data_IF_228137173150
#
_entry.id   IF_228137173150
#
_cell.length_a   1.000
_cell.length_b   1.000
_cell.length_c   1.000
_cell.angle_alpha   90.00
_cell.angle_beta   90.00
_cell.angle_gamma   90.00
#
_symmetry.space_group_name_H-M   'P 1'
#
loop_
_entity.id
_entity.type
_entity.pdbx_description
1 polymer ?
#
# COMPACT_ATOMS: atom_id res chain seq x y z
N UNK A 1 -19.49 29.49 18.64
CA UNK A 1 -18.73 28.53 18.44
C UNK A 1 -18.22 27.70 16.80
N UNK A 2 -17.06 28.20 16.28
CA UNK A 2 -16.59 27.79 15.17
C UNK A 2 -16.35 27.14 14.47
N UNK A 3 -17.46 25.88 13.69
CA UNK A 3 -16.79 24.93 12.99
C UNK A 3 -15.65 25.03 12.42
N UNK A 4 -14.41 23.78 12.72
CA UNK A 4 -12.83 23.91 12.11
C UNK A 4 -13.27 24.06 10.40
N UNK A 5 -12.27 24.46 9.52
CA UNK A 5 -12.33 24.29 8.22
C UNK A 5 -12.38 23.14 7.39
N UNK A 6 -13.30 22.46 6.92
CA UNK A 6 -12.87 20.92 6.48
C UNK A 6 -11.39 21.00 5.60
N UNK A 7 -11.15 22.34 5.22
CA UNK A 7 -9.49 22.09 4.23
C UNK A 7 -8.69 21.91 5.39
N UNK A 8 -8.46 22.13 6.91
CA UNK A 8 -7.57 21.65 7.69
C UNK A 8 -7.86 20.32 8.21
N UNK A 9 -9.31 19.61 8.32
CA UNK A 9 -9.31 18.35 8.47
C UNK A 9 -9.03 17.51 7.69
N UNK A 10 -9.02 17.59 6.39
CA UNK A 10 -8.89 16.94 5.37
C UNK A 10 -6.95 17.01 5.30
N UNK A 11 -6.12 18.27 5.63
CA UNK A 11 -4.97 18.12 5.62
C UNK A 11 -4.01 17.20 6.93
N UNK A 12 -4.94 17.13 8.45
CA UNK A 12 -4.53 16.53 9.02
C UNK A 12 -4.97 14.64 9.09
N UNK A 13 -5.44 14.56 8.10
CA UNK A 13 -6.16 13.24 8.05
C UNK A 13 -4.94 12.31 6.72
N UNK A 14 -4.72 13.32 5.64
CA UNK A 14 -4.10 12.98 4.54
C UNK A 14 -2.70 14.23 4.54
N UNK A 15 -1.76 13.54 5.37
CA UNK A 15 -0.85 14.44 5.47
C UNK A 15 0.17 14.05 4.34
N UNK A 16 0.26 13.30 3.77
CA UNK A 16 0.99 12.72 2.62
C UNK A 16 0.84 12.94 1.51
N UNK A 17 1.69 13.86 0.24
CA UNK A 17 1.59 13.65 -1.03
C UNK A 17 0.91 12.53 -1.42
N UNK A 18 0.67 12.43 -3.04
CA UNK A 18 0.76 11.05 -3.48
C UNK A 18 2.42 10.98 -4.29
N UNK A 19 2.73 9.89 -4.26
CA UNK A 19 3.89 9.71 -4.68
C UNK A 19 4.18 9.79 -6.12
N UNK A 20 5.59 10.06 -6.27
CA UNK A 20 6.23 10.58 -7.59
C UNK A 20 6.53 9.14 -8.57
N UNK A 21 6.81 8.18 -7.72
CA UNK A 21 6.68 6.83 -8.71
C UNK A 21 5.74 6.51 -8.79
N UNK A 22 5.60 6.40 -10.41
CA UNK A 22 4.15 5.62 -10.75
C UNK A 22 3.94 4.29 -10.53
N UNK A 23 4.60 3.28 -10.35
CA UNK A 23 4.55 2.17 -10.00
C UNK A 23 4.16 2.34 -8.29
N UNK A 24 4.95 2.93 -7.36
CA UNK A 24 4.22 3.52 -6.36
C UNK A 24 2.61 3.59 -6.65
N UNK A 25 2.44 4.82 -7.51
CA UNK A 25 0.51 4.89 -7.27
C UNK A 25 -0.24 3.83 -7.47
N UNK A 26 0.39 3.39 -8.71
CA UNK A 26 -0.59 1.78 -8.97
C UNK A 26 -0.31 0.98 -8.03
N UNK A 27 0.40 0.41 -6.84
CA UNK A 27 0.13 0.06 -5.89
C UNK A 27 -0.54 0.58 -4.73
N UNK A 28 -0.45 1.89 -4.67
CA UNK A 28 -1.41 2.86 -3.70
C UNK A 28 -2.65 2.98 -4.54
N UNK A 29 -3.17 2.64 -5.73
CA UNK A 29 -4.61 2.38 -6.41
C UNK A 29 -5.27 1.26 -5.86
N UNK A 30 -4.24 0.47 -5.90
CA UNK A 30 -4.53 -0.95 -5.89
C UNK A 30 -5.13 -1.19 -4.36
N UNK A 31 -4.06 -0.74 -3.07
CA UNK A 31 -4.21 -0.98 -1.74
C UNK A 31 -5.97 -0.07 -1.60
N UNK A 32 -5.89 0.86 -2.12
CA UNK A 32 -7.03 1.49 -1.68
C UNK A 32 -8.28 1.10 -2.20
N UNK A 33 -8.54 0.27 -3.58
CA UNK A 33 -9.50 -0.25 -4.18
C UNK A 33 -9.72 -1.41 -3.27
N UNK A 34 -8.81 -2.39 -2.95
CA UNK A 34 -9.18 -3.83 -2.25
C UNK A 34 -9.37 -3.49 -1.32
N UNK A 35 -9.04 -2.87 -0.37
CA UNK A 35 -8.96 -2.54 1.01
C UNK A 35 -10.88 -1.63 1.33
N UNK A 36 -11.12 -0.96 0.38
CA UNK A 36 -12.31 -0.53 0.40
C UNK A 36 -13.22 -1.44 -0.62
N UNK A 37 -13.40 -1.88 -1.05
CA UNK A 37 -14.19 -2.97 -2.10
C UNK A 37 -14.03 -4.91 -2.25
N UNK A 38 -13.19 -5.30 -1.28
CA UNK A 38 -12.19 -6.24 -1.23
C UNK A 38 -11.57 -6.43 -2.22
N UNK A 39 -10.75 -7.72 -2.42
CA UNK A 39 -9.08 -8.36 -2.34
C UNK A 39 -9.58 -8.78 -4.28
N UNK A 40 -10.86 -8.70 -4.32
CA UNK A 40 -11.44 -8.80 -6.09
C UNK A 40 -11.33 -7.77 -7.08
N UNK A 41 -11.49 -6.41 -6.39
CA UNK A 41 -12.04 -5.39 -6.90
C UNK A 41 -12.06 -5.17 -8.65
N UNK A 42 -12.69 -5.27 -9.44
CA UNK A 42 -12.57 -5.28 -11.01
C UNK A 42 -11.62 -4.25 -11.18
N UNK A 43 -11.92 -3.03 -10.93
CA UNK A 43 -11.06 -1.43 -11.17
C UNK A 43 -9.43 -1.68 -10.77
N UNK A 44 -9.30 -2.51 -9.63
CA UNK A 44 -8.28 -2.26 -8.94
C UNK A 44 -7.43 -3.58 -9.93
N UNK A 45 -7.89 -4.58 -10.33
CA UNK A 45 -7.42 -5.43 -11.61
C UNK A 45 -6.93 -4.92 -12.85
N UNK A 46 -8.45 -4.42 -13.65
CA UNK A 46 -7.73 -3.83 -14.33
C UNK A 46 -6.73 -2.91 -14.43
N UNK A 47 -6.69 -2.07 -13.47
CA UNK A 47 -4.99 -1.09 -13.52
C UNK A 47 -3.77 -2.22 -13.31
N UNK A 48 -3.67 -3.25 -12.45
CA UNK A 48 -3.14 -3.92 -12.68
C UNK A 48 -2.97 -4.62 -14.24
N UNK A 49 -3.54 -5.06 -14.84
CA UNK A 49 -3.22 -5.95 -16.15
C UNK A 49 -2.86 -4.35 -17.05
N UNK A 50 -3.56 -3.25 -17.20
CA UNK A 50 -2.90 -2.05 -17.36
C UNK A 50 -2.04 -1.74 -17.98
N UNK A 51 -1.23 -1.87 -16.54
CA UNK A 51 0.36 -1.29 -15.90
C UNK A 51 1.30 -2.49 -16.22
N UNK A 52 1.03 -3.85 -16.45
CA UNK A 52 2.19 -4.77 -16.04
C UNK A 52 1.81 -5.65 -17.36
N UNK A 53 0.50 -5.12 -18.27
CA UNK A 53 0.86 -6.45 -19.61
C UNK A 53 0.21 -7.60 -19.37
N UNK A 54 1.53 -8.40 -20.30
CA UNK A 54 1.52 -9.99 -19.99
C UNK A 54 1.62 -10.68 -18.65
N UNK A 55 2.66 -9.61 -17.97
CA UNK A 55 2.96 -10.38 -16.67
C UNK A 55 2.52 -9.34 -15.13
N UNK A 56 1.20 -9.14 -15.89
CA UNK A 56 0.09 -8.54 -14.55
C UNK A 56 -0.14 -9.94 -13.39
N UNK A 57 -0.43 -11.30 -13.76
CA UNK A 57 -0.80 -12.13 -13.12
C UNK A 57 -0.14 -12.31 -11.58
N UNK A 58 0.78 -12.56 -11.54
CA UNK A 58 2.22 -12.35 -10.58
C UNK A 58 1.72 -11.12 -9.44
N UNK A 59 2.14 -10.10 -10.17
CA UNK A 59 2.06 -8.90 -8.99
C UNK A 59 0.71 -8.84 -8.76
N UNK A 60 -0.63 -8.94 -9.42
CA UNK A 60 -2.04 -8.94 -8.73
C UNK A 60 -2.18 -10.41 -7.60
N UNK A 61 -1.56 -11.23 -7.86
CA UNK A 61 -1.75 -12.27 -7.08
C UNK A 61 -1.62 -11.84 -5.50
N UNK A 62 0.08 -11.62 -5.31
CA UNK A 62 0.69 -11.07 -4.46
C UNK A 62 0.35 -10.32 -3.89
N UNK A 63 -0.28 -9.14 -4.69
CA UNK A 63 -0.79 -7.60 -4.20
C UNK A 63 -2.26 -8.44 -3.21
N UNK A 64 -2.89 -8.94 -3.75
CA UNK A 64 -3.87 -9.88 -3.31
C UNK A 64 -3.37 -10.44 -1.58
N UNK A 65 -2.35 -11.09 -1.99
CA UNK A 65 -2.03 -12.00 -0.83
C UNK A 65 -1.75 -11.34 0.32
N UNK A 66 -0.87 -9.67 -0.07
CA UNK A 66 -0.33 -8.90 0.86
C UNK A 66 -1.48 -8.27 1.44
N UNK A 67 -2.70 -7.80 0.67
CA UNK A 67 -4.05 -6.83 1.15
C UNK A 67 -4.51 -8.03 2.39
N UNK A 68 -4.51 -9.38 2.07
CA UNK A 68 -5.10 -10.13 3.12
C UNK A 68 -4.11 -9.90 4.14
N UNK A 69 -2.97 -10.50 3.94
CA UNK A 69 -2.54 -10.94 5.23
C UNK A 69 -2.30 -9.54 6.09
N UNK A 70 -2.38 -8.41 5.63
CA UNK A 70 -2.39 -7.02 6.39
C UNK A 70 -3.62 -7.12 6.88
N UNK A 71 -4.80 -7.45 6.32
CA UNK A 71 -6.03 -7.27 7.08
C UNK A 71 -6.46 -8.61 7.81
N UNK A 72 -5.99 -9.68 8.05
CA UNK A 72 -5.64 -10.72 9.01
C UNK A 72 -4.36 -10.33 10.17
N UNK A 73 -3.47 -9.56 10.11
CA UNK A 73 -2.58 -9.52 10.90
C UNK A 73 -2.75 -7.96 12.02
N UNK A 74 -3.40 -7.69 11.08
CA UNK A 74 -3.07 -5.89 11.77
C UNK A 74 -3.86 -6.13 13.02
N UNK A 75 -3.90 -5.51 14.08
CA UNK A 75 -4.41 -5.43 15.66
C UNK A 75 -5.49 -4.30 15.73
N UNK A 76 -4.92 -2.93 15.03
CA UNK A 76 -5.84 -1.93 14.51
C UNK A 76 -6.24 -1.58 12.96
N UNK A 77 -7.53 -0.96 12.62
CA UNK A 77 -7.65 -0.31 11.71
C UNK A 77 -7.05 0.43 10.92
N UNK A 78 -6.58 -0.40 9.99
CA UNK A 78 -5.49 0.51 8.95
C UNK A 78 -6.70 1.92 8.04
N UNK A 79 -6.25 2.62 8.27
CA UNK A 79 -6.87 4.17 7.66
C UNK A 79 -6.36 4.09 6.06
N UNK A 80 -7.66 3.72 5.13
CA UNK A 80 -6.53 4.14 3.56
C UNK A 80 -8.24 5.17 3.01
N UNK A 81 -7.41 6.13 2.37
CA UNK A 81 -7.87 6.89 1.73
C UNK A 81 -8.91 6.44 0.63
N UNK A 82 -9.74 7.25 0.22
CA UNK A 82 -10.48 7.19 -0.98
C UNK A 82 -9.64 7.50 -2.37
N UNK A 83 -9.92 6.52 -3.66
CA UNK A 83 -9.05 6.23 -4.37
C UNK A 83 -8.81 7.60 -5.64
N UNK A 84 -9.49 8.91 -5.26
CA UNK A 84 -9.77 10.01 -5.78
C UNK A 84 -8.50 10.92 -5.02
N UNK A 85 -8.57 10.60 -3.89
CA UNK A 85 -7.29 11.95 -3.01
C UNK A 85 -5.92 11.71 -3.64
N UNK A 86 -5.60 13.05 -4.28
CA UNK A 86 -4.43 13.45 -4.42
C UNK A 86 -3.02 13.39 -3.70
N UNK A 87 -3.96 12.61 -1.98
CA UNK A 87 -2.73 12.61 -0.97
C UNK A 87 -2.56 10.97 -0.51
N UNK A 88 -2.11 11.29 0.88
CA UNK A 88 -2.21 9.47 1.35
C UNK A 88 -2.28 10.23 2.87
N UNK A 89 -2.90 9.20 3.74
CA UNK A 89 -2.75 9.02 4.95
C UNK A 89 -1.54 8.69 5.36
N UNK A 90 -1.46 8.59 6.57
CA UNK A 90 0.23 8.21 7.31
C UNK A 90 0.56 6.53 7.30
N UNK A 91 -0.52 5.72 7.40
CA UNK A 91 -0.43 4.09 6.66
C UNK A 91 -0.50 3.85 5.67
N UNK A 92 -0.84 4.80 4.53
CA UNK A 92 -0.76 4.69 3.26
C UNK A 92 1.06 4.87 3.10
N UNK A 93 1.18 6.03 3.63
CA UNK A 93 2.63 6.48 3.16
C UNK A 93 3.77 5.53 3.62
N UNK A 94 3.41 4.66 5.17
CA UNK A 94 4.23 3.46 5.51
C UNK A 94 4.21 2.63 4.54
N UNK A 95 2.94 2.18 4.60
CA UNK A 95 3.42 0.75 3.58
C UNK A 95 3.54 0.62 2.24
N UNK A 96 3.82 1.92 1.87
CA UNK A 96 4.15 2.32 0.31
C UNK A 96 6.10 2.42 0.99
N UNK A 97 6.11 3.09 1.58
CA UNK A 97 7.64 3.15 2.47
C UNK A 97 8.17 1.68 2.62
N UNK A 98 7.62 0.75 3.27
CA UNK A 98 7.82 -0.77 3.47
C UNK A 98 7.98 -1.26 2.03
N UNK A 99 7.46 -1.19 1.16
CA UNK A 99 7.30 -1.82 -0.38
C UNK A 99 8.52 -1.30 -1.03
N UNK A 100 9.03 -0.22 -0.76
CA UNK A 100 10.04 0.58 -1.21
C UNK A 100 11.30 -0.02 -0.76
N UNK A 101 11.59 -0.38 0.30
CA UNK A 101 12.44 -0.44 1.52
C UNK A 101 13.24 -2.43 1.47
N UNK A 102 11.67 -3.04 1.51
CA UNK A 102 11.76 -4.68 1.87
C UNK A 102 13.34 -5.46 1.38
N UNK A 103 13.92 -4.83 0.23
CA UNK A 103 14.88 -5.36 -0.25
C UNK A 103 16.31 -4.38 0.02
N UNK A 104 16.27 -3.46 0.18
CA UNK A 104 17.51 -2.72 1.02
C UNK A 104 17.73 -2.26 2.37
N UNK A 105 16.60 -2.08 2.98
CA UNK A 105 16.93 -2.31 4.48
C UNK A 105 15.08 -2.93 5.27
N UNK A 106 15.48 -3.62 4.68
CA UNK A 106 14.35 -5.13 5.69
C UNK A 106 14.17 -4.84 7.19
N UNK A 107 15.08 -4.51 8.04
CA UNK A 107 15.16 -3.86 9.57
C UNK A 107 13.98 -3.36 9.85
N UNK A 108 14.72 -2.33 8.57
CA UNK A 108 13.74 -0.69 9.00
C UNK A 108 12.26 -1.04 8.02
N UNK A 109 12.40 -1.79 7.03
CA UNK A 109 10.73 -2.34 6.58
C UNK A 109 10.02 -3.01 7.90
N UNK A 110 10.84 -3.96 8.51
CA UNK A 110 9.86 -4.99 9.79
C UNK A 110 10.15 -3.81 10.89
N UNK A 111 10.58 -3.09 11.52
CA UNK A 111 9.96 -1.82 12.15
C UNK A 111 8.73 -1.32 11.81
N UNK A 112 8.85 -0.48 10.88
CA UNK A 112 7.65 0.29 10.56
C UNK A 112 6.52 -0.56 10.25
N UNK A 113 6.65 -2.07 9.79
CA UNK A 113 5.68 -2.74 9.91
C UNK A 113 5.04 -3.06 10.42
N UNK A 114 5.83 -3.73 11.45
CA UNK A 114 5.69 -4.05 13.32
C UNK A 114 4.33 -2.86 13.70
N UNK A 115 4.93 -1.71 13.98
CA UNK A 115 4.34 -0.58 14.34
C UNK A 115 2.77 -0.35 14.27
N UNK A 116 3.34 -0.41 12.71
CA UNK A 116 1.62 0.00 11.92
C UNK A 116 0.85 -0.86 12.33
N UNK A 117 0.82 -2.38 12.53
CA UNK A 117 0.22 -3.04 12.46
C UNK A 117 0.00 -3.48 14.34
N UNK A 118 0.83 -2.90 15.15
CA UNK A 118 0.42 -3.01 16.62
C UNK A 118 0.96 -4.62 16.77
N UNK A 119 1.93 -5.29 16.10
CA UNK A 119 2.21 -6.38 16.57
C UNK A 119 3.95 -6.95 16.67
N UNK A 120 4.18 -7.78 17.11
CA UNK A 120 6.10 -8.08 17.88
C UNK A 120 6.70 -8.74 16.78
N UNK A 121 6.02 -9.09 15.75
CA UNK A 121 6.70 -10.17 14.98
C UNK A 121 5.74 -9.79 13.39
N UNK A 122 6.27 -9.01 12.64
CA UNK A 122 5.62 -9.13 11.57
C UNK A 122 6.15 -9.48 9.79
N UNK A 123 6.96 -10.56 10.16
CA UNK A 123 7.66 -11.62 9.41
C UNK A 123 6.87 -12.05 8.14
N UNK A 124 5.70 -12.31 8.61
CA UNK A 124 4.48 -13.10 7.32
C UNK A 124 4.29 -11.94 6.88
N UNK A 125 3.65 -10.94 7.41
CA UNK A 125 3.40 -9.73 6.31
C UNK A 125 4.77 -9.26 5.86
N UNK A 126 5.55 -9.06 6.15
CA UNK A 126 6.91 -8.42 5.57
C UNK A 126 7.54 -9.32 4.24
N UNK A 127 7.19 -10.69 4.45
CA UNK A 127 7.69 -11.58 3.35
C UNK A 127 6.28 -11.58 2.29
N UNK A 128 5.33 -11.34 2.24
CA UNK A 128 4.57 -10.88 1.22
C UNK A 128 4.56 -9.50 0.57
N UNK A 129 4.56 -8.87 1.85
CA UNK A 129 5.26 -7.33 0.82
C UNK A 129 6.34 -7.24 0.35
N UNK A 130 7.24 -7.86 0.70
CA UNK A 130 9.01 -8.42 0.06
C UNK A 130 8.40 -9.01 -1.63
N UNK A 131 7.32 -10.22 -1.58
CA UNK A 131 7.13 -10.79 -2.55
C UNK A 131 6.34 -10.21 -3.60
N UNK A 132 5.78 -9.12 -3.01
CA UNK A 132 5.24 -7.92 -3.90
C UNK A 132 6.37 -6.88 -4.78
N UNK A 133 7.34 -6.65 -3.94
CA UNK A 133 8.11 -5.81 -4.38
C UNK A 133 8.98 -6.72 -5.74
N UNK A 134 9.52 -7.75 -5.21
CA UNK A 134 10.09 -8.59 -6.38
C UNK A 134 9.36 -8.48 -7.73
N UNK A 135 7.96 -8.84 -7.25
CA UNK A 135 7.44 -9.28 -8.47
C UNK A 135 7.07 -7.99 -9.53
N UNK A 136 7.00 -7.07 -8.64
CA UNK A 136 7.04 -5.62 -9.34
C UNK A 136 8.59 -5.21 -9.95
N UNK A 137 9.43 -5.88 -9.44
CA UNK A 137 10.69 -5.45 -10.08
C UNK A 137 10.87 -6.55 -11.13
N UNK A 138 10.93 -7.32 -11.53
CA UNK A 138 10.91 -8.86 -11.75
C UNK A 138 10.03 -8.53 -13.59
N UNK A 139 9.20 -7.43 -13.00
CA UNK A 139 8.24 -6.84 -14.15
C UNK A 139 8.97 -5.79 -15.16
N UNK A 140 10.21 -5.15 -14.29
CA UNK A 140 10.62 -4.43 -14.92
C UNK A 140 10.44 -2.93 -14.01
N UNK A 141 9.46 -2.66 -12.96
CA UNK A 141 8.65 -1.79 -12.80
C UNK A 141 8.72 -1.67 -11.50
N UNK A 142 10.13 -1.37 -10.44
CA UNK A 142 10.25 -1.45 -9.33
C UNK A 142 9.30 -0.53 -8.36
N UNK A 143 9.25 -0.40 -7.32
CA UNK A 143 8.50 -0.01 -6.41
C UNK A 143 9.57 1.02 -5.72
N UNK A 144 9.39 2.63 -6.12
CA UNK A 144 10.27 3.52 -5.53
C UNK A 144 9.68 4.60 -4.29
N UNK A 145 10.61 4.61 -3.10
CA UNK A 145 9.56 5.76 -2.18
C UNK A 145 9.90 7.15 -3.16
#
# INVERSE_FOLDING_TARGET
MSSPNPALTHATLLPHAVPPCPNARLALFAMRRMGARGLSDAPATHAMITGFGESFRRPLVLMRAFMADLASAAQCPIAIAPCCCGRMTPAESILLTVLARTETAPETAHFLLADLLGLRHADGVLASATAVTQAFADAGRPIAA
#
